data_IF_510717997685
#
_entry.id   IF_510717997685
#
_cell.length_a   1.000
_cell.length_b   1.000
_cell.length_c   1.000
_cell.angle_alpha   90.00
_cell.angle_beta   90.00
_cell.angle_gamma   90.00
#
_symmetry.space_group_name_H-M   'P 1'
#
loop_
_entity.id
_entity.type
_entity.pdbx_description
1 polymer ?
#
# COMPACT_ATOMS: atom_id res chain seq x y z
N UNK A 1 -4.61 -1.64 -6.19
CA UNK A 1 -4.12 -1.87 -7.55
C UNK A 1 -2.09 -1.75 -7.12
N UNK A 2 -1.32 -2.77 -7.92
CA UNK A 2 -0.39 -2.76 -7.38
C UNK A 2 0.34 -2.49 -8.67
N UNK A 3 1.34 -1.13 -8.61
CA UNK A 3 2.33 -0.39 -9.33
C UNK A 3 3.64 -0.87 -8.73
N UNK A 4 4.59 -1.44 -9.59
CA UNK A 4 5.54 -2.06 -9.31
C UNK A 4 6.66 -1.73 -10.13
N UNK A 5 7.96 -1.90 -9.67
CA UNK A 5 9.41 -1.44 -10.42
C UNK A 5 10.55 -1.92 -9.75
N UNK A 6 11.49 -2.12 -10.46
CA UNK A 6 12.42 -2.55 -9.73
C UNK A 6 13.70 -1.16 -9.83
N UNK A 7 14.17 -0.96 -8.71
CA UNK A 7 15.33 -0.14 -8.97
C UNK A 7 16.46 -0.77 -8.52
N UNK A 8 17.63 -0.65 -9.20
CA UNK A 8 19.11 -1.13 -9.46
C UNK A 8 20.09 -0.37 -8.68
N UNK A 9 20.75 -0.31 -7.88
CA UNK A 9 21.53 0.69 -7.15
C UNK A 9 22.94 0.09 -7.52
N UNK A 10 23.97 0.72 -8.01
CA UNK A 10 25.27 0.89 -8.02
C UNK A 10 26.17 0.41 -6.89
N UNK A 11 27.11 -0.24 -6.70
CA UNK A 11 27.95 -0.33 -5.79
C UNK A 11 28.77 0.52 -5.20
N UNK A 12 28.62 1.53 -6.33
CA UNK A 12 29.23 2.86 -5.79
C UNK A 12 28.35 4.16 -5.39
N UNK A 13 27.14 4.17 -5.27
CA UNK A 13 26.81 4.82 -4.64
C UNK A 13 27.16 5.65 -3.16
N UNK A 14 27.05 7.03 -3.56
CA UNK A 14 27.60 7.63 -1.61
C UNK A 14 26.65 7.48 -1.12
N UNK A 15 24.93 6.87 -1.04
CA UNK A 15 24.78 7.11 0.15
C UNK A 15 24.94 5.55 0.79
N UNK A 16 25.31 4.66 -0.12
CA UNK A 16 25.84 3.58 0.91
C UNK A 16 26.76 3.71 1.88
N UNK A 17 27.84 4.70 1.66
CA UNK A 17 28.59 4.57 2.48
C UNK A 17 28.12 5.77 3.48
N UNK A 18 27.57 6.64 3.21
CA UNK A 18 27.29 8.06 4.30
C UNK A 18 25.71 7.62 5.07
N UNK A 19 25.19 6.62 4.48
CA UNK A 19 23.82 6.40 5.69
C UNK A 19 22.54 7.54 4.95
N UNK A 20 22.97 8.57 4.18
CA UNK A 20 22.19 9.30 3.84
C UNK A 20 21.34 8.55 2.51
N UNK A 21 20.17 7.68 2.83
CA UNK A 21 19.24 6.95 1.99
C UNK A 21 18.83 8.30 1.11
N UNK A 22 18.32 7.56 -0.50
CA UNK A 22 17.76 8.46 -1.37
C UNK A 22 16.06 8.50 -0.81
N UNK A 23 15.43 10.25 -1.40
CA UNK A 23 14.10 10.24 -1.01
C UNK A 23 13.55 9.93 -1.88
N UNK A 24 12.57 9.22 -2.01
CA UNK A 24 11.32 8.60 -2.50
C UNK A 24 10.43 10.03 -2.60
N UNK A 25 9.69 10.24 -3.62
CA UNK A 25 8.99 11.19 -3.94
C UNK A 25 7.82 10.31 -4.91
N UNK A 26 6.49 10.42 -4.45
CA UNK A 26 5.35 9.45 -5.17
C UNK A 26 4.20 10.27 -5.05
N UNK A 27 3.82 10.61 -6.52
CA UNK A 27 2.44 11.42 -6.50
C UNK A 27 1.78 10.67 -7.00
N UNK A 28 0.23 10.65 -5.99
CA UNK A 28 -0.99 10.00 -6.41
C UNK A 28 -2.40 11.00 -6.71
N UNK A 29 -2.91 10.58 -7.77
CA UNK A 29 -4.66 10.85 -7.82
C UNK A 29 -5.56 10.51 -6.37
N UNK A 30 -5.24 10.00 -5.57
CA UNK A 30 -5.82 9.47 -4.36
C UNK A 30 -5.79 7.37 -4.65
N UNK A 31 -6.51 7.08 -3.75
CA UNK A 31 -7.15 7.93 -2.38
C UNK A 31 -6.29 8.17 -1.17
N UNK A 32 -5.64 6.26 -1.06
CA UNK A 32 -4.64 6.13 -0.08
C UNK A 32 -3.31 5.57 -1.16
N UNK A 33 -2.58 5.22 -0.26
CA UNK A 33 -1.04 4.59 -0.68
C UNK A 33 -0.38 4.14 0.48
N UNK A 34 -0.10 2.76 0.17
CA UNK A 34 0.95 1.94 1.36
C UNK A 34 2.65 1.81 0.31
N UNK A 35 3.38 2.46 0.28
CA UNK A 35 4.68 1.94 0.22
C UNK A 35 5.62 1.24 0.58
N UNK A 36 6.02 -0.12 0.13
CA UNK A 36 7.09 -1.25 -0.01
C UNK A 36 8.08 -0.91 -0.55
N UNK A 37 9.15 -1.70 -0.17
CA UNK A 37 10.58 -1.37 -0.41
C UNK A 37 11.01 -3.24 0.16
N UNK A 38 11.35 -3.82 -0.92
CA UNK A 38 11.55 -5.62 -0.65
C UNK A 38 10.88 -6.15 0.12
N UNK A 39 9.72 -6.15 -0.28
CA UNK A 39 8.33 -6.25 0.77
C UNK A 39 8.10 -5.69 2.05
N UNK A 40 8.94 -4.69 2.47
CA UNK A 40 8.38 -4.06 3.97
C UNK A 40 7.57 -2.75 3.97
N UNK A 41 6.84 -2.72 4.59
CA UNK A 41 6.40 -1.25 4.88
C UNK A 41 6.98 -0.12 5.01
N UNK A 42 7.02 0.68 4.08
CA UNK A 42 8.04 1.91 4.61
C UNK A 42 7.68 2.93 5.15
N UNK A 43 6.23 3.21 4.41
CA UNK A 43 5.34 4.42 5.00
C UNK A 43 3.80 4.36 4.20
N UNK A 44 3.03 4.84 4.81
CA UNK A 44 1.86 5.34 4.19
C UNK A 44 1.15 6.69 3.96
N UNK A 45 0.52 7.36 3.06
CA UNK A 45 0.04 8.55 2.77
C UNK A 45 -1.55 8.45 2.52
N UNK A 46 -2.60 9.16 2.87
CA UNK A 46 -3.90 9.17 2.89
C UNK A 46 -4.79 10.59 2.48
N UNK A 47 -5.66 10.44 1.52
CA UNK A 47 -6.15 12.15 0.97
C UNK A 47 -7.86 11.89 2.26
N UNK A 48 -8.30 13.23 1.90
CA UNK A 48 -9.61 13.35 2.01
C UNK A 48 -10.42 13.50 1.11
N UNK A 49 -11.74 13.51 1.71
CA UNK A 49 -12.60 13.42 0.31
C UNK A 49 -12.50 14.84 -0.56
N UNK A 50 -12.25 16.04 0.09
CA UNK A 50 -12.24 17.15 -0.57
C UNK A 50 -10.89 17.00 -1.27
N UNK A 51 -9.36 16.31 -0.78
CA UNK A 51 -8.18 16.96 -1.20
C UNK A 51 -7.96 15.20 -1.35
N UNK A 52 -8.38 14.26 -2.73
CA UNK A 52 -7.75 13.10 -2.57
C UNK A 52 -6.56 12.64 -3.10
N UNK A 53 -6.00 13.57 -3.97
CA UNK A 53 -4.86 14.04 -4.16
C UNK A 53 -3.72 13.68 -3.65
N UNK A 54 -2.41 12.83 -3.30
CA UNK A 54 -1.56 12.36 -2.00
C UNK A 54 -0.32 12.48 -2.57
N UNK A 55 0.60 13.24 -1.84
CA UNK A 55 2.13 13.30 -2.09
C UNK A 55 2.84 11.86 -0.87
N UNK A 56 3.61 11.11 -1.34
CA UNK A 56 4.81 10.49 -0.33
C UNK A 56 5.66 10.95 -0.63
N UNK A 57 6.47 11.35 0.39
CA UNK A 57 7.96 11.73 0.86
C UNK A 57 8.39 11.37 1.60
N UNK A 58 9.78 10.24 1.57
CA UNK A 58 10.19 9.59 2.73
C UNK A 58 11.64 9.29 2.24
N UNK A 59 12.84 9.11 3.08
CA UNK A 59 14.11 8.42 2.51
C UNK A 59 13.62 6.98 2.89
N UNK A 60 14.25 6.34 1.66
CA UNK A 60 13.64 4.62 1.66
C UNK A 60 15.33 3.94 1.61
N UNK A 61 15.40 2.84 2.54
CA UNK A 61 16.45 2.12 2.44
C UNK A 61 17.21 1.44 1.24
N UNK A 62 17.32 1.71 0.38
CA UNK A 62 17.89 1.11 -0.53
C UNK A 62 19.38 0.21 -0.33
N UNK A 63 19.48 -1.03 -0.88
CA UNK A 63 21.02 -1.90 -1.24
C UNK A 63 21.61 -2.25 -1.95
N UNK A 64 22.58 -2.30 -2.86
CA UNK A 64 23.26 -2.88 -3.58
C UNK A 64 22.42 -3.76 -4.72
N UNK A 65 22.57 -3.51 -5.54
CA UNK A 65 21.69 -4.65 -6.85
C UNK A 65 19.79 -4.23 -6.39
N UNK A 66 19.26 -5.33 -7.03
CA UNK A 66 18.23 -4.78 -7.54
C UNK A 66 17.07 -4.64 -5.77
N UNK A 67 16.25 -3.47 -6.11
CA UNK A 67 15.50 -3.65 -5.38
C UNK A 67 14.42 -3.42 -6.04
N UNK A 68 12.95 -3.58 -5.14
CA UNK A 68 11.46 -3.87 -5.30
C UNK A 68 10.80 -3.06 -4.86
N UNK A 69 10.24 -1.72 -5.58
CA UNK A 69 9.23 -1.00 -5.29
C UNK A 69 7.97 -1.56 -5.47
N UNK A 70 7.46 -1.40 -4.40
CA UNK A 70 5.59 -1.70 -5.25
C UNK A 70 5.23 -0.68 -4.28
N UNK A 71 3.48 -0.24 -4.98
CA UNK A 71 3.32 0.74 -4.13
C UNK A 71 1.54 0.21 -4.45
N UNK A 72 0.87 0.26 -2.85
CA UNK A 72 -0.39 -0.02 -3.04
C UNK A 72 -1.14 1.06 -3.04
N UNK A 73 -1.26 1.32 -4.34
CA UNK A 73 -2.78 2.12 -4.14
C UNK A 73 -4.09 1.42 -4.24
N UNK A 74 -4.73 2.23 -3.13
CA UNK A 74 -6.10 2.24 -2.69
C UNK A 74 -7.76 3.23 -3.19
N UNK A 75 -8.16 2.93 -3.48
CA UNK A 75 -9.21 3.65 -4.28
C UNK A 75 -10.58 3.43 -2.42
N UNK A 76 -11.45 4.41 -1.72
CA UNK A 76 -12.26 4.38 -1.02
C UNK A 76 -13.16 5.21 -1.12
N UNK A 77 -14.54 4.52 -1.83
CA UNK A 77 -15.29 4.65 -2.56
C UNK A 77 -14.77 5.41 -4.11
N UNK A 78 -15.35 5.76 -5.25
CA UNK A 78 -15.45 7.11 -6.33
C UNK A 78 -16.36 8.24 -6.29
N UNK A 79 -15.54 8.80 -7.16
CA UNK A 79 -16.58 10.57 -6.76
C UNK A 79 -17.88 10.15 -7.02
N UNK A 80 -19.11 10.57 -6.75
CA UNK A 80 -20.26 10.70 -7.08
C UNK A 80 -20.53 11.95 -7.29
N UNK A 81 -20.27 13.52 -6.92
CA UNK A 81 -20.67 14.52 -7.38
C UNK A 81 -19.87 15.34 -7.96
N UNK A 82 -19.94 16.57 -8.65
CA UNK A 82 -19.00 17.55 -9.43
C UNK A 82 -19.01 17.71 -10.70
N UNK A 83 -19.31 18.67 -11.52
CA UNK A 83 -18.88 18.96 -13.60
C UNK A 83 -18.03 18.29 -13.59
N UNK A 84 -18.15 17.10 -14.53
CA UNK A 84 -17.32 15.89 -14.88
C UNK A 84 -16.29 14.99 -13.51
N UNK A 85 -17.15 14.26 -12.78
CA UNK A 85 -16.30 13.71 -12.16
C UNK A 85 -16.05 12.52 -12.22
N UNK A 86 -16.58 11.82 -13.11
CA UNK A 86 -16.09 11.00 -14.09
C UNK A 86 -15.08 11.14 -14.53
N UNK A 87 -14.10 11.85 -15.16
CA UNK A 87 -13.15 12.53 -15.59
C UNK A 87 -11.79 12.54 -14.66
N UNK A 88 -12.43 12.60 -13.41
CA UNK A 88 -10.70 12.60 -11.84
C UNK A 88 -10.39 11.18 -12.01
N UNK A 89 -8.90 11.30 -12.01
CA UNK A 89 -8.38 10.20 -11.95
C UNK A 89 -8.39 9.39 -10.40
N UNK A 90 -7.76 8.45 -10.23
CA UNK A 90 -7.45 8.06 -9.05
C UNK A 90 -5.97 6.99 -9.43
N UNK A 91 -5.37 6.80 -8.11
CA UNK A 91 -4.21 5.94 -8.36
C UNK A 91 -3.00 6.62 -8.79
N UNK A 92 -1.14 5.68 -8.94
CA UNK A 92 -0.49 6.56 -9.40
C UNK A 92 0.10 6.73 -10.65
N UNK A 93 -0.34 8.25 -10.92
CA UNK A 93 -0.37 8.48 -12.44
C UNK A 93 1.39 9.88 -12.46
N UNK A 94 1.76 9.41 -11.11
CA UNK A 94 3.09 10.27 -10.83
C UNK A 94 3.08 11.99 -10.90
N UNK A 95 4.22 12.74 -10.80
CA UNK A 95 5.74 11.72 -10.87
C UNK A 95 5.92 10.55 -9.82
N UNK A 96 7.17 9.94 -10.05
CA UNK A 96 7.64 9.38 -9.40
C UNK A 96 9.47 9.11 -9.18
N UNK A 97 9.89 10.47 -8.02
CA UNK A 97 10.77 10.53 -8.52
C UNK A 97 11.92 9.91 -7.05
N UNK A 98 13.11 9.52 -7.64
CA UNK A 98 13.99 9.08 -6.04
C UNK A 98 15.40 10.42 -6.05
N UNK A 99 15.53 10.71 -5.40
CA UNK A 99 16.45 12.23 -5.43
C UNK A 99 17.65 11.70 -4.14
N UNK A 100 19.22 11.82 -4.72
CA UNK A 100 20.16 11.73 -3.77
C UNK A 100 20.89 10.55 -3.88
N UNK A 101 21.10 9.56 -5.45
CA UNK A 101 21.95 9.20 -5.69
C UNK A 101 23.26 10.01 -6.24
N UNK A 102 24.37 9.06 -6.62
CA UNK A 102 25.40 10.03 -7.42
C UNK A 102 24.95 10.56 -8.16
N UNK A 103 23.84 10.10 -9.75
CA UNK A 103 23.54 10.67 -11.02
C UNK A 103 22.38 11.68 -10.59
N UNK A 104 22.44 12.37 -9.16
CA UNK A 104 21.20 13.01 -8.99
C UNK A 104 19.95 13.02 -8.40
N UNK A 105 19.03 13.09 -9.51
CA UNK A 105 17.36 12.54 -9.07
C UNK A 105 17.15 11.48 -10.57
N UNK A 106 16.62 10.47 -10.17
CA UNK A 106 15.60 10.04 -11.23
C UNK A 106 14.29 9.87 -11.34
N UNK A 107 14.07 10.48 -12.68
CA UNK A 107 12.78 10.01 -12.77
C UNK A 107 12.13 8.89 -12.93
N UNK A 108 11.16 8.03 -12.63
CA UNK A 108 10.81 6.71 -12.39
C UNK A 108 9.60 6.71 -13.21
N UNK A 109 8.97 7.57 -13.42
CA UNK A 109 7.59 7.73 -14.42
C UNK A 109 7.68 6.88 -15.33
N UNK A 110 8.66 7.04 -16.54
CA UNK A 110 8.43 6.55 -17.54
C UNK A 110 8.88 4.84 -17.66
N UNK A 111 9.63 4.66 -16.42
CA UNK A 111 10.20 3.22 -16.43
C UNK A 111 9.02 1.98 -16.15
N UNK A 112 9.64 1.11 -16.72
CA UNK A 112 8.54 -0.21 -16.88
C UNK A 112 8.19 -0.26 -15.60
N UNK A 113 7.07 -0.58 -15.59
CA UNK A 113 6.15 -0.57 -14.00
C UNK A 113 5.05 -2.16 -14.87
N UNK A 114 4.92 -3.21 -13.55
CA UNK A 114 4.03 -4.07 -13.93
C UNK A 114 3.40 -3.36 -12.73
N UNK A 115 1.79 -4.18 -12.96
CA UNK A 115 0.32 -4.28 -12.10
C UNK A 115 -0.11 -5.63 -11.60
N UNK A 116 -0.98 -5.45 -10.16
CA UNK A 116 -1.22 -6.68 -10.07
C UNK A 116 -2.95 -6.08 -9.83
N UNK A 117 -3.75 -6.47 -9.91
CA UNK A 117 -5.02 -6.42 -9.53
C UNK A 117 -5.54 -6.81 -8.22
N UNK A 118 -6.63 -6.10 -7.04
CA UNK A 118 -6.77 -6.78 -5.75
C UNK A 118 -5.67 -7.45 -4.55
N UNK A 119 -5.83 -8.06 -4.04
CA UNK A 119 -5.08 -8.58 -3.17
C UNK A 119 -5.41 -10.30 -3.54
N UNK A 120 -4.60 -10.71 -3.16
CA UNK A 120 -4.09 -12.49 -3.32
C UNK A 120 -4.93 -13.30 -2.36
N UNK A 121 -5.59 -12.30 -1.12
CA UNK A 121 -6.26 -13.08 -0.06
C UNK A 121 -8.46 -13.09 -0.93
N UNK A 122 -8.46 -11.91 -1.78
CA UNK A 122 -9.14 -11.61 -2.96
C UNK A 122 -9.47 -12.69 -3.55
N UNK A 123 -8.63 -13.64 -4.06
CA UNK A 123 -7.80 -14.09 -5.38
C UNK A 123 -8.57 -15.53 -4.92
N UNK A 124 -7.77 -15.86 -3.65
CA UNK A 124 -8.38 -16.64 -2.86
C UNK A 124 -9.77 -17.41 -2.18
N UNK A 125 -10.70 -16.38 -2.27
CA UNK A 125 -11.71 -15.76 -1.59
C UNK A 125 -11.85 -16.61 0.05
N UNK A 126 -10.82 -15.63 0.35
CA UNK A 126 -10.73 -16.00 2.02
C UNK A 126 -11.57 -15.76 2.80
N UNK A 127 -12.53 -14.89 2.37
CA UNK A 127 -13.81 -14.10 2.86
C UNK A 127 -14.85 -15.34 3.25
N UNK A 128 -14.69 -15.99 2.58
CA UNK A 128 -15.62 -17.25 2.52
C UNK A 128 -14.81 -18.47 3.20
N UNK A 129 -14.51 -17.83 3.90
CA UNK A 129 -13.72 -19.13 4.96
C UNK A 129 -12.66 -20.58 4.02
N UNK A 130 -12.17 -19.81 3.45
CA UNK A 130 -11.26 -20.63 2.32
C UNK A 130 -10.11 -21.29 3.46
N UNK A 131 -10.24 -22.66 3.23
CA UNK A 131 -8.89 -23.49 3.90
C UNK A 131 -7.61 -23.52 3.09
N UNK A 132 -7.73 -22.66 2.09
CA UNK A 132 -6.38 -22.56 1.00
C UNK A 132 -5.03 -21.97 1.55
N UNK A 133 -5.03 -21.91 2.78
CA UNK A 133 -3.86 -21.03 3.38
C UNK A 133 -3.55 -21.17 4.57
N UNK A 134 -2.23 -21.34 5.20
CA UNK A 134 -1.94 -21.58 6.19
C UNK A 134 -2.18 -20.61 7.36
N UNK A 135 -3.05 -20.50 8.60
CA UNK A 135 -3.73 -19.85 9.36
C UNK A 135 -2.84 -19.94 10.67
N UNK A 136 -2.61 -18.89 11.03
CA UNK A 136 -1.50 -18.58 12.10
C UNK A 136 -2.34 -18.46 13.65
N UNK A 137 -2.36 -19.15 14.66
CA UNK A 137 -3.41 -19.52 15.90
C UNK A 137 -2.48 -18.99 17.24
N UNK A 138 -3.28 -18.97 18.11
CA UNK A 138 -2.15 -18.69 18.88
C UNK A 138 -1.76 -17.52 19.72
N UNK A 139 0.44 -17.99 20.17
CA UNK A 139 1.04 -17.35 20.23
C UNK A 139 1.78 -16.97 19.04
N UNK A 140 1.27 -17.08 17.90
CA UNK A 140 1.79 -17.14 16.84
C UNK A 140 1.05 -15.70 15.83
N UNK A 141 0.44 -15.36 16.71
CA UNK A 141 -0.84 -14.22 15.81
C UNK A 141 -0.23 -13.09 16.36
N UNK A 142 0.30 -12.66 14.40
CA UNK A 142 1.26 -10.72 14.77
C UNK A 142 0.08 -9.89 14.68
N UNK A 143 0.94 -8.69 15.31
CA UNK A 143 -0.29 -8.18 16.06
C UNK A 143 0.34 -6.88 14.91
N UNK A 144 -0.09 -6.00 14.57
CA UNK A 144 0.04 -4.63 13.99
C UNK A 144 1.05 -5.03 12.75
N UNK A 145 0.64 -5.98 12.03
CA UNK A 145 1.36 -6.13 10.27
C UNK A 145 0.40 -5.58 9.50
N UNK A 146 0.59 -4.54 8.23
CA UNK A 146 -0.20 -4.34 7.40
C UNK A 146 -0.60 -5.55 6.54
N UNK A 147 -1.65 -5.59 5.44
CA UNK A 147 -2.51 -6.57 4.89
C UNK A 147 -2.67 -7.50 5.43
N UNK A 148 -3.32 -7.71 6.72
CA UNK A 148 -3.30 -9.01 7.36
C UNK A 148 -4.81 -9.25 7.22
N UNK A 149 -5.12 -10.70 6.47
CA UNK A 149 -6.44 -11.42 7.54
C UNK A 149 -6.68 -11.77 8.52
N UNK A 150 -7.90 -11.77 8.64
CA UNK A 150 -8.28 -11.93 10.49
C UNK A 150 -9.69 -12.75 10.29
N UNK A 151 -9.64 -14.11 10.20
CA UNK A 151 -10.67 -14.52 10.73
C UNK A 151 -11.41 -15.33 12.24
N UNK A 152 -12.62 -15.31 12.64
CA UNK A 152 -13.03 -15.70 14.07
C UNK A 152 -14.26 -16.74 13.90
N UNK A 153 -14.95 -17.14 14.46
CA UNK A 153 -16.49 -18.16 14.79
C UNK A 153 -16.76 -17.42 15.74
N UNK A 154 -18.23 -16.78 16.00
CA UNK A 154 -18.85 -16.82 17.17
C UNK A 154 -19.98 -17.34 17.19
N UNK A 155 -21.07 -17.47 18.10
CA UNK A 155 -22.52 -17.25 17.99
C UNK A 155 -23.13 -16.29 18.54
N UNK A 156 -23.82 -16.40 17.70
CA UNK A 156 -25.25 -15.18 17.41
C UNK A 156 -25.92 -14.53 18.92
N UNK A 157 -25.31 -13.86 19.37
CA UNK A 157 -26.30 -12.98 20.23
C UNK A 157 -27.32 -13.33 20.33
N UNK A 158 -28.41 -13.37 21.88
CA UNK A 158 -29.43 -12.88 22.05
C UNK A 158 -30.11 -12.00 22.04
N UNK A 159 -31.47 -12.01 21.79
CA UNK A 159 -32.32 -10.96 21.65
C UNK A 159 -32.68 -10.69 19.84
N UNK A 160 -33.43 -9.45 20.17
CA UNK A 160 -33.96 -9.21 18.44
C UNK A 160 -33.71 -7.56 18.49
N UNK A 161 -32.66 -6.93 19.44
CA UNK A 161 -32.21 -5.62 18.95
C UNK A 161 -30.90 -5.90 17.71
N UNK A 162 -30.55 -4.59 17.13
CA UNK A 162 -29.85 -4.48 16.09
C UNK A 162 -28.44 -4.84 17.03
N UNK A 163 -27.23 -5.14 16.16
CA UNK A 163 -26.08 -5.61 16.20
C UNK A 163 -24.99 -4.97 15.56
N UNK A 164 -24.21 -4.68 16.31
CA UNK A 164 -22.98 -3.67 14.99
C UNK A 164 -21.34 -4.35 16.05
N UNK A 165 -19.95 -4.28 15.05
CA UNK A 165 -19.21 -4.54 15.57
C UNK A 165 -18.33 -3.80 16.04
N UNK A 166 -17.46 -3.57 16.80
CA UNK A 166 -16.60 -2.59 17.78
C UNK A 166 -15.43 -2.90 17.03
N UNK A 167 -14.87 -1.77 16.36
CA UNK A 167 -13.47 -1.75 15.44
C UNK A 167 -12.79 -1.27 15.60
N UNK A 168 -12.84 -0.15 16.91
CA UNK A 168 -12.15 0.49 17.55
C UNK A 168 -10.36 0.57 17.49
N UNK A 169 -10.22 -0.95 17.81
CA UNK A 169 -8.83 -1.60 17.98
C UNK A 169 -8.24 -2.03 16.52
N UNK A 170 -8.73 -1.49 15.47
CA UNK A 170 -8.58 -1.81 14.38
C UNK A 170 -7.92 -0.53 13.23
N UNK A 171 -7.90 -1.00 12.45
CA UNK A 171 -6.74 -0.02 11.18
C UNK A 171 -8.02 0.20 10.02
N UNK A 172 -7.95 0.12 9.32
CA UNK A 172 -8.87 -0.03 7.78
C UNK A 172 -8.50 -1.61 6.85
N UNK A 173 -10.06 -1.78 7.12
CA UNK A 173 -9.96 -3.04 5.98
C UNK A 173 -11.28 -2.53 5.54
N UNK A 174 -11.72 -4.25 5.26
CA UNK A 174 -13.07 -4.78 5.00
C UNK A 174 -13.61 -5.93 5.69
N UNK A 175 -14.74 -6.24 6.03
CA UNK A 175 -15.71 -7.19 7.13
C UNK A 175 -16.73 -7.71 6.09
N UNK A 176 -16.94 -8.96 6.37
CA UNK A 176 -17.43 -10.30 5.78
C UNK A 176 -18.09 -10.73 6.92
#
# INVERSE_FOLDING_TARGET
LWYMTDITIGSDEGFLKTGNYPLLTVYSAGHALLVFVNGQLTGKAYGSLDSPKLTFTQNIKLRVGVNKLALLSVAVGLPNVGLHFETWNAGVLGPVTLKGLNSGTWDMSKWKWSYKTGLEGEDLSLQSGSSSVQWAQGSFFTKQQPLTWYTTTFNAPGGNGPLALDMNSMGKGQIW
#
